data_IF_811529919816
#
_entry.id   IF_811529919816
#
_cell.length_a   1.000
_cell.length_b   1.000
_cell.length_c   1.000
_cell.angle_alpha   90.00
_cell.angle_beta   90.00
_cell.angle_gamma   90.00
#
_symmetry.space_group_name_H-M   'P 1'
#
loop_
_entity.id
_entity.type
_entity.pdbx_description
1 polymer ?
#
# COMPACT_ATOMS: atom_id res chain seq x y z
N UNK A 1 11.06 -4.76 -1.86
CA UNK A 1 9.95 -4.88 -1.19
C UNK A 1 9.26 -6.38 -2.25
N UNK A 2 9.47 -6.46 -3.18
CA UNK A 2 8.30 -8.22 -3.99
C UNK A 2 9.08 -8.91 -3.63
N UNK A 3 10.74 -9.07 -3.44
CA UNK A 3 11.59 -10.07 -3.08
C UNK A 3 11.16 -10.64 -1.96
N UNK A 4 10.64 -9.78 -0.83
CA UNK A 4 10.26 -10.58 0.43
C UNK A 4 8.81 -10.89 0.20
N UNK A 5 7.92 -10.32 -0.22
CA UNK A 5 6.71 -10.97 -0.26
C UNK A 5 6.64 -12.27 -1.44
N UNK A 6 7.07 -12.52 -2.44
CA UNK A 6 6.94 -13.67 -3.35
C UNK A 6 8.35 -13.63 -3.80
N UNK A 7 9.49 -13.92 -3.51
CA UNK A 7 10.51 -14.10 -4.32
C UNK A 7 10.06 -15.77 -4.56
N UNK A 8 10.72 -16.22 -5.46
CA UNK A 8 10.78 -17.50 -5.89
C UNK A 8 11.50 -18.93 -4.86
N UNK A 9 10.35 -19.49 -4.25
CA UNK A 9 11.18 -20.24 -3.44
C UNK A 9 11.84 -21.70 -3.73
N UNK A 10 12.59 -22.31 -2.88
CA UNK A 10 13.48 -23.63 -3.50
C UNK A 10 14.23 -23.49 -4.81
N UNK A 11 14.50 -22.49 -5.66
CA UNK A 11 15.05 -22.69 -6.73
C UNK A 11 16.76 -22.74 -6.66
N UNK A 12 17.34 -22.64 -5.41
CA UNK A 12 18.61 -23.05 -4.55
C UNK A 12 19.33 -22.06 -5.27
N UNK A 13 18.41 -20.49 -5.20
CA UNK A 13 19.34 -19.27 -5.34
C UNK A 13 18.57 -18.19 -4.83
N UNK A 14 19.73 -17.34 -4.36
CA UNK A 14 18.99 -15.78 -3.60
C UNK A 14 18.68 -16.16 -2.13
N UNK A 15 17.26 -15.65 -2.28
CA UNK A 15 15.98 -15.31 -1.27
C UNK A 15 14.97 -16.51 -1.42
N UNK A 16 13.95 -16.21 0.08
CA UNK A 16 12.61 -17.02 -0.26
C UNK A 16 11.56 -15.82 0.10
N UNK A 17 10.60 -15.45 -0.56
CA UNK A 17 9.82 -14.57 -0.24
C UNK A 17 8.62 -14.95 1.23
N UNK A 18 7.91 -14.77 1.75
CA UNK A 18 7.22 -15.21 2.78
C UNK A 18 5.92 -16.13 2.13
N UNK A 19 5.25 -15.30 0.83
CA UNK A 19 4.53 -16.06 0.47
C UNK A 19 4.74 -16.99 -0.48
N UNK A 20 3.94 -17.95 -0.57
CA UNK A 20 4.28 -19.29 -2.04
C UNK A 20 3.13 -18.81 -3.27
N UNK A 21 2.96 -19.26 -4.16
CA UNK A 21 2.44 -19.34 -5.28
C UNK A 21 1.72 -17.99 -5.57
N UNK A 22 1.86 -16.98 -4.89
CA UNK A 22 1.30 -15.75 -5.47
C UNK A 22 1.92 -14.61 -6.41
N UNK A 23 1.54 -14.25 -7.50
CA UNK A 23 1.65 -13.13 -8.46
C UNK A 23 1.47 -12.37 -7.60
N UNK A 24 2.75 -11.07 -8.70
CA UNK A 24 2.56 -9.62 -7.86
C UNK A 24 2.37 -8.77 -9.40
N UNK A 25 1.44 -7.96 -9.20
CA UNK A 25 1.02 -6.98 -10.20
C UNK A 25 1.99 -5.57 -9.70
N UNK A 26 2.83 -5.51 -10.51
CA UNK A 26 3.86 -3.94 -10.38
C UNK A 26 2.83 -3.26 -10.72
N UNK A 27 2.89 -1.61 -9.88
CA UNK A 27 2.40 -0.80 -10.22
C UNK A 27 3.58 0.36 -10.39
N UNK A 28 3.64 1.09 -11.25
CA UNK A 28 5.30 1.63 -11.80
C UNK A 28 4.61 3.39 -12.20
N UNK A 29 4.44 4.45 -11.30
CA UNK A 29 3.65 5.44 -12.23
C UNK A 29 4.89 6.64 -12.46
N UNK A 30 6.00 6.13 -12.78
CA UNK A 30 7.40 7.08 -12.81
C UNK A 30 8.23 7.82 -12.09
N UNK A 31 9.17 8.44 -12.81
CA UNK A 31 10.11 8.69 -12.09
C UNK A 31 9.66 9.58 -10.54
N UNK A 32 8.42 10.30 -10.61
CA UNK A 32 8.17 10.91 -9.21
C UNK A 32 6.76 11.04 -9.28
N UNK A 33 6.80 10.05 -7.78
CA UNK A 33 5.18 10.18 -6.99
C UNK A 33 4.75 11.56 -7.01
N UNK A 34 3.49 11.60 -7.74
CA UNK A 34 2.54 12.19 -7.47
C UNK A 34 1.24 11.67 -6.83
N UNK A 35 0.10 12.71 -5.76
CA UNK A 35 -1.01 12.43 -6.01
C UNK A 35 -2.02 11.88 -6.65
N UNK A 36 -1.74 13.08 -8.09
CA UNK A 36 -2.37 11.97 -9.05
C UNK A 36 -2.29 10.55 -9.45
N UNK A 37 -1.36 10.50 -9.63
CA UNK A 37 -0.40 9.44 -10.49
C UNK A 37 -0.92 8.37 -9.05
N UNK A 38 -1.04 8.62 -7.80
CA UNK A 38 -1.16 7.29 -6.82
C UNK A 38 -2.66 7.12 -7.11
N UNK A 39 -3.57 8.27 -7.40
CA UNK A 39 -4.92 8.03 -7.19
C UNK A 39 -4.97 7.63 -8.55
N UNK A 40 -4.73 7.13 -9.50
CA UNK A 40 -5.08 6.66 -11.07
C UNK A 40 -4.40 4.92 -10.89
N UNK A 41 -3.20 4.84 -9.97
CA UNK A 41 -2.84 3.67 -9.60
C UNK A 41 -3.82 2.76 -8.89
N UNK A 42 -4.71 3.59 -8.01
CA UNK A 42 -5.68 3.04 -7.15
C UNK A 42 -6.71 2.54 -8.31
N UNK A 43 -7.60 3.80 -8.52
CA UNK A 43 -8.74 4.27 -9.74
C UNK A 43 -8.55 2.39 -10.32
N UNK A 44 -6.88 2.07 -11.04
CA UNK A 44 -6.81 1.00 -12.27
C UNK A 44 -6.92 -0.21 -11.24
N UNK A 45 -6.34 -0.38 -10.05
CA UNK A 45 -6.63 -1.35 -9.20
C UNK A 45 -8.48 -2.15 -8.90
N UNK A 46 -8.87 -0.44 -8.36
CA UNK A 46 -10.33 -0.64 -8.41
C UNK A 46 -11.08 -1.00 -9.36
N UNK A 47 -11.29 -0.56 -10.50
CA UNK A 47 -12.28 -0.64 -11.40
C UNK A 47 -11.62 -2.04 -12.44
N UNK A 48 -10.53 -2.32 -12.65
CA UNK A 48 -9.91 -3.23 -14.04
C UNK A 48 -9.55 -4.78 -12.96
N UNK A 49 -9.12 -4.44 -11.85
CA UNK A 49 -8.37 -5.50 -11.26
C UNK A 49 -8.72 -5.90 -10.05
N UNK A 50 -10.25 -5.69 -9.50
CA UNK A 50 -10.48 -6.23 -8.04
C UNK A 50 -11.26 -7.43 -7.92
N UNK A 51 -10.96 -8.20 -9.02
CA UNK A 51 -11.24 -9.65 -9.12
C UNK A 51 -9.55 -10.38 -8.49
N UNK A 52 -9.09 -9.62 -9.10
CA UNK A 52 -7.72 -10.17 -9.29
C UNK A 52 -6.84 -9.81 -8.16
N UNK A 53 -6.95 -8.49 -7.46
CA UNK A 53 -6.32 -8.21 -6.21
C UNK A 53 -6.48 -7.97 -5.29
N UNK A 54 -6.59 -8.44 -3.84
CA UNK A 54 -7.01 -9.09 -2.44
C UNK A 54 -6.33 -7.93 -1.79
N UNK A 55 -4.66 -7.50 -1.97
CA UNK A 55 -3.80 -6.58 -0.98
C UNK A 55 -3.26 -5.99 -2.18
N UNK A 56 -3.24 -4.60 -1.19
CA UNK A 56 -2.37 -3.29 -2.24
C UNK A 56 -1.07 -3.18 -1.12
N UNK A 57 0.09 -3.65 -1.75
CA UNK A 57 0.95 -3.01 -1.09
C UNK A 57 1.49 -1.45 -1.30
N UNK A 58 1.45 -0.38 -0.40
CA UNK A 58 1.30 1.08 -0.71
C UNK A 58 2.44 1.78 0.27
N UNK A 59 3.79 1.92 0.00
CA UNK A 59 5.01 2.73 0.46
C UNK A 59 5.13 3.78 0.55
N UNK A 60 4.70 4.70 -0.13
CA UNK A 60 4.81 6.10 -0.67
C UNK A 60 3.94 6.81 0.40
N UNK A 61 4.33 7.68 0.95
CA UNK A 61 3.94 8.47 2.55
C UNK A 61 3.96 9.71 2.17
N UNK A 62 3.45 10.97 2.35
CA UNK A 62 3.55 12.19 2.86
C UNK A 62 3.61 12.41 3.98
N UNK A 63 4.10 13.68 4.79
CA UNK A 63 4.41 14.36 5.85
C UNK A 63 3.30 15.30 6.02
N UNK A 64 3.86 16.14 5.03
CA UNK A 64 3.17 17.53 5.12
C UNK A 64 1.82 17.88 4.42
N UNK A 65 1.55 16.92 3.45
CA UNK A 65 0.13 16.81 2.61
C UNK A 65 -0.76 15.74 2.66
N UNK A 66 -1.95 15.91 2.57
CA UNK A 66 -3.01 14.98 2.23
C UNK A 66 -3.42 15.40 1.18
N UNK A 67 -3.74 13.51 0.31
CA UNK A 67 -5.02 14.21 -1.11
C UNK A 67 -6.07 13.45 -0.29
N UNK A 68 -7.27 14.48 -0.78
CA UNK A 68 -8.49 13.77 -0.56
C UNK A 68 -8.60 12.71 -1.51
N UNK A 69 -8.01 12.67 -3.03
CA UNK A 69 -8.76 11.66 -3.68
C UNK A 69 -8.17 11.16 -3.77
N UNK A 70 -6.47 10.94 -2.98
CA UNK A 70 -5.63 9.40 -2.59
C UNK A 70 -6.92 8.76 -1.45
N UNK A 71 -7.38 9.46 -0.48
CA UNK A 71 -8.00 8.91 1.04
C UNK A 71 -9.37 8.28 0.36
N UNK A 72 -10.24 8.85 -0.92
CA UNK A 72 -11.18 8.34 -1.31
C UNK A 72 -11.05 7.37 -1.64
N UNK A 73 -9.66 7.19 -2.84
CA UNK A 73 -9.45 6.22 -3.54
C UNK A 73 -9.19 4.90 -2.57
N UNK A 74 -8.56 5.07 -1.36
CA UNK A 74 -8.12 4.26 -0.34
C UNK A 74 -9.72 3.52 0.26
N UNK A 75 -10.05 4.38 0.67
CA UNK A 75 -11.38 4.08 0.91
C UNK A 75 -12.05 3.34 0.11
N UNK A 76 -12.24 3.44 -1.31
CA UNK A 76 -13.09 2.92 -2.29
C UNK A 76 -12.39 1.53 -2.59
N UNK A 77 -10.83 0.93 -2.35
CA UNK A 77 -10.42 0.24 -2.54
C UNK A 77 -10.40 -0.50 -1.31
N UNK A 78 -10.78 -0.16 -0.16
CA UNK A 78 -11.42 -1.04 0.93
C UNK A 78 -12.69 -1.45 0.85
N UNK A 79 -13.56 -0.76 0.48
CA UNK A 79 -14.89 -0.81 0.32
C UNK A 79 -15.39 -1.85 -0.71
N UNK A 80 -14.19 -1.79 -1.83
CA UNK A 80 -13.86 -3.07 -2.51
C UNK A 80 -13.67 -4.80 -2.26
N UNK A 81 -13.09 -4.35 -1.21
CA UNK A 81 -12.46 -5.85 -0.08
C UNK A 81 -11.17 -6.26 -0.03
N UNK A 82 -10.34 -5.05 -0.67
CA UNK A 82 -8.78 -4.85 -0.63
C UNK A 82 -8.54 -4.88 0.62
N UNK A 83 -7.46 -5.32 0.95
CA UNK A 83 -6.77 -5.06 2.21
C UNK A 83 -5.62 -3.74 1.38
N UNK A 84 -5.46 -2.48 2.19
CA UNK A 84 -4.04 -1.58 1.80
C UNK A 84 -3.70 -1.64 2.53
N UNK A 85 -2.35 -2.21 2.22
CA UNK A 85 -0.97 -2.11 3.41
C UNK A 85 0.05 -0.82 3.28
N UNK A 86 0.38 -0.38 3.95
CA UNK A 86 0.95 1.19 4.41
C UNK A 86 2.65 1.45 5.17
N UNK A 87 3.09 2.50 4.97
CA UNK A 87 3.98 1.88 5.82
C UNK A 87 4.12 3.16 6.31
N UNK A 88 4.38 3.46 8.19
CA UNK A 88 4.70 4.20 9.08
C UNK A 88 5.32 5.40 8.45
N UNK A 89 6.70 4.95 7.61
CA UNK A 89 7.54 6.34 7.97
C UNK A 89 8.50 5.52 8.50
N UNK A 90 9.70 6.51 8.12
CA UNK A 90 11.08 6.37 8.80
C UNK A 90 11.65 7.31 9.35
N UNK A 91 10.63 8.91 9.90
CA UNK A 91 11.24 9.81 10.37
C UNK A 91 11.27 10.06 12.26
N UNK A 92 11.61 8.50 12.98
CA UNK A 92 11.34 8.44 13.86
C UNK A 92 9.94 9.76 14.78
N UNK A 93 8.93 9.42 14.57
CA UNK A 93 7.91 10.06 15.52
C UNK A 93 6.73 9.65 15.92
N UNK A 94 5.86 10.09 16.65
CA UNK A 94 5.14 9.69 17.22
C UNK A 94 4.08 9.99 16.42
N UNK A 95 3.46 8.73 15.42
CA UNK A 95 2.18 9.24 14.45
C UNK A 95 0.67 9.72 15.28
N UNK A 96 0.68 9.32 16.14
CA UNK A 96 -0.53 9.86 17.09
C UNK A 96 -0.33 11.13 17.52
N UNK A 97 0.55 11.51 17.59
CA UNK A 97 1.06 13.29 17.83
C UNK A 97 1.40 13.94 15.90
N UNK A 98 2.04 13.41 15.70
CA UNK A 98 2.26 14.19 14.35
C UNK A 98 2.08 13.20 12.99
N UNK A 99 0.78 13.07 12.86
CA UNK A 99 0.40 12.37 12.06
C UNK A 99 0.58 11.79 10.34
N UNK A 100 1.13 11.02 9.76
CA UNK A 100 1.76 10.57 8.39
C UNK A 100 0.64 10.29 7.40
N UNK A 101 0.74 10.52 6.08
CA UNK A 101 -0.50 10.02 5.42
C UNK A 101 0.16 8.60 4.76
N UNK A 102 -0.22 8.03 3.99
CA UNK A 102 -1.55 7.28 4.34
C UNK A 102 -1.34 6.39 5.81
N UNK A 103 -0.51 6.52 6.52
CA UNK A 103 -0.50 5.50 7.90
C UNK A 103 -1.55 6.29 8.63
N UNK A 104 -1.87 7.38 9.13
CA UNK A 104 -2.73 8.03 10.28
C UNK A 104 -4.12 8.11 9.52
N UNK A 105 -4.82 7.46 8.38
CA UNK A 105 -6.12 7.44 8.40
C UNK A 105 -7.12 7.02 9.99
N UNK A 106 -7.96 7.86 9.60
CA UNK A 106 -9.10 8.29 10.78
C UNK A 106 -9.30 6.66 11.63
N UNK A 107 -9.32 6.19 12.24
CA UNK A 107 -9.38 4.72 13.03
C UNK A 107 -11.16 4.49 12.94
N UNK A 108 -11.45 4.03 11.42
CA UNK A 108 -13.16 3.25 11.52
C UNK A 108 -12.79 2.08 11.58
N UNK A 109 -13.44 1.55 12.72
CA UNK A 109 -13.82 -0.21 12.67
C UNK A 109 -13.70 -1.07 11.62
N UNK A 110 -14.07 -0.55 10.30
CA UNK A 110 -14.61 -1.17 8.87
C UNK A 110 -13.31 -0.71 8.44
N UNK A 111 -12.26 -0.17 8.72
CA UNK A 111 -11.01 0.21 7.78
C UNK A 111 -10.03 -1.22 7.72
N UNK A 112 -9.98 -1.14 5.51
CA UNK A 112 -9.19 -2.00 5.14
C UNK A 112 -7.62 -1.86 5.03
N UNK A 113 -7.43 -1.00 6.07
CA UNK A 113 -5.96 0.14 5.92
C UNK A 113 -4.97 -0.80 7.59
N UNK A 114 -4.31 -1.35 7.00
CA UNK A 114 -3.29 -1.61 7.54
C UNK A 114 -1.60 -0.87 7.80
N UNK A 115 -1.49 0.47 8.60
CA UNK A 115 -0.37 0.75 8.68
C UNK A 115 1.00 -0.21 9.42
N UNK A 116 2.32 -0.03 9.20
CA UNK A 116 2.82 -1.22 9.74
C UNK A 116 4.39 -0.46 9.75
N UNK A 117 4.84 -0.16 10.68
CA UNK A 117 6.22 -0.13 11.70
C UNK A 117 7.65 -0.90 11.63
N UNK A 118 8.46 -0.94 11.48
CA UNK A 118 10.00 -1.73 11.64
C UNK A 118 10.33 -1.67 12.77
N UNK A 119 11.29 -2.82 13.02
CA UNK A 119 11.62 -3.92 14.46
C UNK A 119 12.45 -3.92 14.27
#
# INVERSE_FOLDING_TARGET
>A
MTGIVAAIRNNKIGMAGILDEVRILPIFDGKGVTFSAMADALTYLINERSDDVKVILFTEGCDSRRSQAVTDKIREATEAGMLVVVTAGDENRDLDVTPSFPCSFGRSATDGVLCVAAT
#
